data_IF_333223776035
#
_entry.id   IF_333223776035
#
_cell.length_a   1.000
_cell.length_b   1.000
_cell.length_c   1.000
_cell.angle_alpha   90.00
_cell.angle_beta   90.00
_cell.angle_gamma   90.00
#
_symmetry.space_group_name_H-M   'P 1'
#
loop_
_entity.id
_entity.type
_entity.pdbx_description
1 polymer ?
#
# COMPACT_ATOMS: atom_id res chain seq x y z
N UNK A 1 16.92 -13.79 21.02
CA UNK A 1 15.21 -13.70 20.30
C UNK A 1 14.53 -12.75 21.07
N UNK A 2 14.50 -12.85 22.73
CA UNK A 2 13.45 -11.83 23.25
C UNK A 2 14.22 -10.32 22.98
N UNK A 3 15.41 -9.54 23.00
CA UNK A 3 16.04 -8.69 22.98
C UNK A 3 15.26 -8.22 21.76
N UNK A 4 16.34 -8.82 20.47
CA UNK A 4 15.48 -8.23 19.51
C UNK A 4 13.64 -7.77 19.38
N UNK A 5 13.07 -8.57 19.97
CA UNK A 5 11.34 -8.54 19.76
C UNK A 5 11.10 -7.33 20.46
N UNK A 6 11.93 -7.14 21.55
CA UNK A 6 11.90 -6.06 22.30
C UNK A 6 12.27 -4.68 21.56
N UNK A 7 13.40 -4.98 20.83
CA UNK A 7 13.57 -3.85 20.07
C UNK A 7 12.76 -3.28 19.37
N UNK A 8 12.16 -4.28 18.57
CA UNK A 8 10.76 -4.56 17.28
C UNK A 8 9.48 -3.66 18.11
N UNK A 9 8.99 -4.14 19.27
CA UNK A 9 8.18 -3.62 19.79
C UNK A 9 8.55 -2.07 20.18
N UNK A 10 9.64 -2.35 20.64
CA UNK A 10 9.61 -0.55 20.71
C UNK A 10 9.99 0.83 19.41
N UNK A 11 10.26 0.41 18.44
CA UNK A 11 10.38 0.82 17.32
C UNK A 11 8.88 0.94 16.47
N UNK A 12 7.90 -0.26 17.07
CA UNK A 12 6.61 0.09 16.08
C UNK A 12 5.38 0.66 17.23
N UNK A 13 6.09 1.08 18.29
CA UNK A 13 5.62 1.42 19.30
C UNK A 13 5.62 2.79 18.66
N UNK A 14 6.65 3.34 18.80
CA UNK A 14 7.28 4.56 18.57
C UNK A 14 6.22 4.98 17.04
N UNK A 15 6.31 4.25 16.02
CA UNK A 15 6.10 4.47 14.97
C UNK A 15 4.19 4.36 15.24
N UNK A 16 3.91 4.06 15.75
CA UNK A 16 2.24 3.69 15.78
C UNK A 16 2.01 5.21 16.56
N UNK A 17 2.90 5.64 17.69
CA UNK A 17 2.44 6.82 18.58
C UNK A 17 2.43 8.13 17.58
N UNK A 18 3.88 8.00 16.52
CA UNK A 18 3.74 9.33 15.23
C UNK A 18 2.61 9.62 14.43
N UNK A 19 2.56 8.37 13.55
CA UNK A 19 1.26 8.06 12.92
C UNK A 19 -0.16 8.74 13.34
N UNK A 20 -0.29 8.18 14.85
CA UNK A 20 -1.62 8.72 15.35
C UNK A 20 -1.39 10.08 15.98
N UNK A 21 -0.53 10.58 15.93
CA UNK A 21 -0.21 11.93 16.04
C UNK A 21 -0.44 12.77 14.47
N UNK A 22 -0.34 12.19 13.70
CA UNK A 22 -0.22 12.63 11.91
C UNK A 22 -2.01 12.70 11.99
N UNK A 23 -2.52 12.12 12.47
CA UNK A 23 -4.27 11.93 11.98
C UNK A 23 -4.73 13.51 12.66
N UNK A 24 -3.96 14.29 13.55
CA UNK A 24 -4.51 15.78 14.07
C UNK A 24 -4.17 16.45 12.94
N UNK A 25 -2.54 15.95 12.52
CA UNK A 25 -2.60 17.05 11.31
C UNK A 25 -3.48 17.78 10.02
N UNK A 26 -4.07 18.66 9.97
CA UNK A 26 -4.74 19.04 9.23
C UNK A 26 -3.22 19.46 8.01
N UNK A 27 -3.06 19.07 6.66
CA UNK A 27 -2.73 19.71 5.36
C UNK A 27 -3.63 19.48 4.58
N UNK A 28 -3.83 20.95 3.99
CA UNK A 28 -4.03 21.37 2.82
C UNK A 28 -2.96 21.05 1.48
N UNK A 29 -3.49 19.49 0.97
CA UNK A 29 -2.69 19.76 -0.15
C UNK A 29 -4.02 19.75 -1.83
N UNK A 30 -5.03 20.40 -1.50
CA UNK A 30 -6.27 20.40 -2.59
C UNK A 30 -5.86 20.82 -3.91
N UNK A 31 -4.31 21.28 -4.29
CA UNK A 31 -3.78 21.71 -5.28
C UNK A 31 -2.92 21.34 -5.89
N UNK A 32 -2.35 20.00 -5.33
CA UNK A 32 -1.24 19.12 -5.81
C UNK A 32 -1.51 17.93 -6.67
N UNK A 33 -1.38 18.13 -7.61
CA UNK A 33 -1.40 17.16 -8.92
C UNK A 33 -1.14 15.64 -8.87
N UNK A 34 -1.09 14.75 -9.35
CA UNK A 34 -0.07 13.42 -9.19
C UNK A 34 1.27 13.67 -10.45
N UNK A 35 1.88 13.71 -9.96
CA UNK A 35 2.96 13.73 -11.21
C UNK A 35 3.80 12.12 -11.75
N UNK A 36 4.09 12.14 -12.59
CA UNK A 36 4.73 10.36 -12.59
C UNK A 36 5.10 10.33 -11.76
N UNK A 37 6.68 10.77 -10.98
CA UNK A 37 7.23 10.21 -10.37
C UNK A 37 6.29 10.19 -8.64
N UNK A 38 5.06 11.05 -8.99
CA UNK A 38 4.18 10.26 -7.49
C UNK A 38 3.85 9.03 -7.66
N UNK A 39 3.38 8.97 -8.86
CA UNK A 39 2.96 8.04 -9.06
C UNK A 39 3.97 6.57 -9.38
N UNK A 40 4.75 6.47 -9.97
CA UNK A 40 5.92 5.45 -9.48
C UNK A 40 6.70 5.71 -7.90
N UNK A 41 6.18 6.59 -7.08
CA UNK A 41 6.63 6.18 -5.63
C UNK A 41 5.61 5.32 -4.96
N UNK A 42 4.21 5.56 -5.78
CA UNK A 42 3.06 5.06 -4.84
C UNK A 42 3.36 3.37 -5.34
N UNK A 43 3.43 3.23 -6.96
CA UNK A 43 3.60 1.73 -7.00
C UNK A 43 5.12 0.95 -5.90
N UNK A 44 6.07 2.08 -6.50
CA UNK A 44 7.31 1.33 -5.48
C UNK A 44 6.84 0.95 -3.88
N UNK A 45 5.39 1.82 -3.46
CA UNK A 45 5.36 1.39 -2.38
C UNK A 45 4.50 0.27 -2.10
N UNK A 46 3.50 0.14 -3.11
CA UNK A 46 2.69 -0.90 -3.15
C UNK A 46 3.51 -2.38 -3.48
N UNK A 47 4.56 -2.05 -4.00
CA UNK A 47 5.31 -3.27 -4.35
C UNK A 47 6.19 -3.89 -2.49
N UNK A 48 6.43 -2.78 -2.05
CA UNK A 48 6.96 -2.83 -0.58
C UNK A 48 6.34 -3.17 0.18
N UNK A 49 5.12 -3.15 0.16
CA UNK A 49 4.25 -3.26 1.33
C UNK A 49 4.10 -5.08 0.97
N UNK A 50 3.51 -5.28 -0.23
CA UNK A 50 3.01 -6.30 -0.67
C UNK A 50 3.95 -7.75 -0.06
N UNK A 51 5.68 -7.40 -0.94
CA UNK A 51 6.62 -8.31 -0.34
C UNK A 51 6.72 -8.47 1.45
N UNK A 52 6.57 -7.34 1.95
CA UNK A 52 6.43 -7.26 3.48
C UNK A 52 5.52 -7.94 4.08
N UNK A 53 4.42 -8.07 3.38
CA UNK A 53 3.24 -8.72 4.05
C UNK A 53 3.81 -10.70 3.51
N UNK A 54 4.05 -10.67 2.41
CA UNK A 54 4.74 -11.87 1.84
C UNK A 54 5.62 -12.50 2.81
N UNK A 55 6.89 -11.93 3.36
CA UNK A 55 8.03 -11.96 3.96
C UNK A 55 7.35 -11.93 5.45
N UNK A 56 6.46 -11.52 5.80
CA UNK A 56 6.46 -11.58 7.18
C UNK A 56 5.31 -13.10 7.63
N UNK A 57 4.52 -12.94 6.69
CA UNK A 57 3.70 -14.77 6.53
C UNK A 57 4.48 -15.55 6.50
N UNK A 58 5.71 -15.60 5.31
CA UNK A 58 6.65 -16.36 5.32
C UNK A 58 7.28 -16.78 6.61
N UNK A 59 7.75 -16.02 7.28
CA UNK A 59 8.67 -15.57 8.23
C UNK A 59 8.01 -16.64 9.44
N UNK A 60 6.57 -16.24 9.80
CA UNK A 60 6.11 -16.78 10.94
C UNK A 60 5.60 -18.31 10.64
N UNK A 61 5.43 -18.63 9.23
CA UNK A 61 5.01 -20.10 8.81
C UNK A 61 5.76 -20.84 8.94
N UNK A 62 7.07 -20.78 8.29
CA UNK A 62 8.22 -21.51 8.83
C UNK A 62 9.03 -21.30 10.14
N UNK A 63 8.58 -20.38 10.88
CA UNK A 63 8.85 -20.60 12.35
C UNK A 63 8.03 -21.45 13.00
N UNK A 64 7.04 -21.58 12.74
CA UNK A 64 5.77 -22.63 13.34
C UNK A 64 6.12 -24.05 12.69
N UNK A 65 6.45 -24.05 11.62
CA UNK A 65 6.76 -25.11 11.32
C UNK A 65 7.53 -25.89 11.21
N UNK A 66 8.64 -24.97 11.75
CA UNK A 66 10.01 -25.34 12.36
C UNK A 66 10.27 -26.34 13.30
N UNK A 67 9.13 -25.58 14.60
CA UNK A 67 9.34 -25.57 15.95
C UNK A 67 8.27 -26.93 16.02
N UNK A 68 7.39 -27.27 15.16
CA UNK A 68 6.71 -28.26 15.31
C UNK A 68 7.40 -29.53 14.67
N UNK A 69 8.34 -29.66 13.62
CA UNK A 69 9.01 -30.04 12.92
C UNK A 69 10.09 -30.80 14.25
N UNK A 70 10.53 -29.90 14.96
CA UNK A 70 11.24 -30.11 15.99
C UNK A 70 10.57 -31.23 17.25
N UNK A 71 9.26 -30.49 17.62
CA UNK A 71 8.35 -31.41 18.37
C UNK A 71 7.81 -32.76 17.99
N UNK A 72 7.60 -32.83 16.58
CA UNK A 72 7.06 -34.23 16.35
C UNK A 72 8.60 -35.05 16.43
N UNK A 73 9.30 -34.88 15.57
CA UNK A 73 11.07 -35.13 15.80
C UNK A 73 11.29 -35.57 17.03
N UNK A 74 11.12 -34.90 17.91
CA UNK A 74 11.03 -35.38 19.81
C UNK A 74 10.44 -35.81 20.02
N UNK A 75 9.00 -36.32 19.75
CA UNK A 75 8.02 -37.29 20.36
C UNK A 75 8.55 -38.84 18.94
N UNK A 76 8.81 -38.75 18.11
CA UNK A 76 9.52 -39.88 17.80
C UNK A 76 10.90 -40.53 18.26
N UNK A 77 11.24 -40.09 18.99
CA UNK A 77 12.66 -40.47 19.26
C UNK A 77 12.35 -40.55 20.68
N UNK A 78 11.71 -39.97 20.96
CA UNK A 78 11.24 -40.22 23.11
C UNK A 78 10.54 -41.86 22.92
N UNK A 79 9.55 -42.29 22.09
CA UNK A 79 9.47 -43.27 22.24
C UNK A 79 10.28 -44.64 22.21
N UNK A 80 10.61 -45.11 23.38
CA UNK A 80 11.70 -45.94 23.63
C UNK A 80 11.75 -46.98 22.40
N UNK A 81 12.37 -47.48 21.63
CA UNK A 81 12.60 -48.35 20.39
C UNK A 81 12.53 -49.65 21.68
N UNK A 82 11.59 -50.07 21.79
CA UNK A 82 11.53 -51.39 22.46
C UNK A 82 12.00 -52.43 21.30
N UNK A 83 13.27 -52.42 21.23
CA UNK A 83 14.16 -54.19 21.21
C UNK A 83 15.23 -53.70 21.48
N UNK A 84 15.73 -54.55 22.47
CA UNK A 84 16.77 -54.97 22.77
C UNK A 84 17.22 -54.23 24.35
N UNK A 85 16.51 -54.81 25.00
CA UNK A 85 17.54 -55.82 26.49
C UNK A 85 16.24 -56.73 26.85
N UNK A 86 16.35 -58.26 26.64
CA UNK A 86 16.20 -58.85 27.49
C UNK A 86 17.80 -59.59 28.11
N UNK A 87 16.72 -59.02 29.15
CA UNK A 87 17.43 -59.22 30.86
C UNK A 87 16.66 -58.56 31.91
N UNK A 88 16.08 -59.44 32.72
CA UNK A 88 16.21 -59.50 33.86
C UNK A 88 15.55 -58.20 34.64
N UNK A 89 14.32 -58.58 35.10
CA UNK A 89 14.28 -59.05 36.82
C UNK A 89 14.25 -57.58 37.74
N UNK A 90 12.75 -56.79 37.56
CA UNK A 90 12.36 -55.64 38.68
C UNK A 90 10.96 -54.85 38.54
N UNK A 91 10.52 -55.63 39.39
CA UNK A 91 8.58 -54.77 39.31
C UNK A 91 8.83 -53.47 39.32
N UNK A 92 9.30 -52.56 37.96
CA UNK A 92 8.95 -50.93 38.42
C UNK A 92 8.81 -50.77 36.81
N UNK A 93 7.73 -49.56 36.40
CA UNK A 93 7.32 -49.55 34.97
C UNK A 93 9.13 -48.68 34.78
N UNK A 94 8.99 -48.41 34.04
CA UNK A 94 10.16 -47.84 32.74
C UNK A 94 10.18 -46.28 33.14
N UNK A 95 10.11 -45.79 34.06
CA UNK A 95 10.45 -44.73 34.17
C UNK A 95 10.79 -43.40 32.76
N UNK A 96 9.80 -42.95 32.13
CA UNK A 96 9.98 -42.12 30.78
C UNK A 96 11.20 -41.25 31.28
N UNK A 97 11.91 -41.17 30.45
CA UNK A 97 13.30 -40.56 30.39
C UNK A 97 12.31 -39.10 29.86
N UNK A 98 12.26 -37.95 30.52
CA UNK A 98 12.01 -36.76 30.42
C UNK A 98 12.62 -35.78 29.96
N UNK A 99 13.27 -35.22 28.99
CA UNK A 99 14.62 -34.67 28.63
C UNK A 99 14.22 -33.47 28.96
N UNK A 100 15.01 -32.72 29.60
CA UNK A 100 14.79 -30.82 30.32
C UNK A 100 13.92 -30.43 28.80
N UNK A 101 14.53 -30.29 27.32
CA UNK A 101 14.38 -30.32 26.55
C UNK A 101 12.63 -30.45 25.69
N UNK A 102 12.30 -31.10 26.53
CA UNK A 102 10.88 -31.53 26.21
C UNK A 102 9.92 -30.41 26.46
N UNK A 103 9.81 -30.16 27.64
CA UNK A 103 9.07 -29.34 28.49
C UNK A 103 9.52 -27.22 27.62
N UNK A 104 10.26 -27.35 27.19
CA UNK A 104 10.68 -26.21 26.74
C UNK A 104 10.37 -26.25 25.12
N UNK A 105 10.28 -27.23 24.50
CA UNK A 105 9.88 -27.07 23.26
C UNK A 105 8.07 -27.44 23.34
N UNK A 106 7.67 -27.82 24.02
CA UNK A 106 6.21 -28.11 24.02
C UNK A 106 5.63 -26.38 24.52
N UNK A 107 6.23 -25.95 25.24
CA UNK A 107 6.02 -24.87 25.54
C UNK A 107 6.05 -23.80 24.42
N UNK A 108 7.10 -23.68 23.83
CA UNK A 108 7.68 -22.66 23.16
C UNK A 108 6.23 -23.13 21.60
N UNK A 109 6.31 -23.81 21.05
CA UNK A 109 5.16 -25.05 20.26
C UNK A 109 3.97 -24.05 20.55
N UNK A 110 3.34 -24.08 21.44
CA UNK A 110 1.76 -23.90 22.16
C UNK A 110 1.96 -22.19 22.34
N UNK A 111 2.83 -21.43 22.48
CA UNK A 111 3.25 -19.89 22.49
C UNK A 111 2.96 -19.22 21.00
N UNK A 112 3.53 -20.37 20.39
CA UNK A 112 4.00 -19.73 18.72
C UNK A 112 2.49 -19.90 18.05
N UNK A 113 1.69 -20.70 18.63
CA UNK A 113 0.05 -21.19 17.87
C UNK A 113 -0.50 -19.75 18.02
N UNK A 114 0.09 -19.20 19.36
CA UNK A 114 -1.24 -18.06 20.30
C UNK A 114 -0.75 -16.46 19.89
N UNK A 115 0.58 -16.63 19.03
CA UNK A 115 0.95 -14.98 17.91
C UNK A 115 0.22 -14.61 18.03
N UNK A 116 -0.51 -13.22 17.86
CA UNK A 116 -1.39 -12.37 16.71
C UNK A 116 -0.99 -12.38 15.34
N UNK A 117 -0.22 -13.19 15.19
CA UNK A 117 0.14 -13.08 13.84
C UNK A 117 -1.06 -13.00 12.23
N UNK A 118 -1.86 -13.54 12.96
CA UNK A 118 -3.21 -13.44 11.64
C UNK A 118 -3.32 -12.15 11.29
N UNK A 119 -3.50 -11.32 12.89
CA UNK A 119 -4.09 -9.72 12.61
C UNK A 119 -2.91 -8.71 12.40
N UNK A 120 -1.62 -9.31 12.94
CA UNK A 120 -0.36 -8.38 12.18
C UNK A 120 -0.15 -8.57 10.50
N UNK A 121 -0.42 -9.74 9.54
CA UNK A 121 -0.82 -10.02 8.51
C UNK A 121 -1.86 -9.41 7.76
N UNK A 122 -3.16 -9.67 8.29
CA UNK A 122 -3.93 -8.94 7.94
C UNK A 122 -3.95 -7.53 7.67
N UNK A 123 -3.62 -6.89 8.72
CA UNK A 123 -3.20 -5.34 8.84
C UNK A 123 -2.26 -4.90 7.75
N UNK A 124 -1.26 -5.64 7.36
CA UNK A 124 -0.19 -5.00 5.95
C UNK A 124 -0.84 -5.70 4.83
N UNK A 125 -1.29 -6.68 4.66
CA UNK A 125 -2.47 -7.14 3.71
C UNK A 125 -3.22 -5.39 3.46
N UNK A 126 -4.65 -5.71 4.10
CA UNK A 126 -5.32 -4.34 4.27
C UNK A 126 -4.84 -2.71 3.76
N UNK A 127 -3.82 -3.01 4.06
CA UNK A 127 -2.70 -1.53 3.54
C UNK A 127 -2.69 -2.13 2.09
N UNK A 128 -1.83 -2.80 1.79
CA UNK A 128 -1.98 -3.12 0.20
C UNK A 128 -2.87 -2.68 -0.57
N UNK A 129 -3.96 -3.32 -0.52
CA UNK A 129 -5.15 -2.94 -0.98
C UNK A 129 -5.67 -1.28 -0.92
N UNK A 130 -5.51 -0.74 0.16
CA UNK A 130 -5.70 0.59 0.39
C UNK A 130 -4.59 1.62 -0.63
N UNK A 131 -3.00 1.24 -0.71
CA UNK A 131 -2.15 1.76 -1.85
C UNK A 131 -2.48 1.41 -2.94
N UNK A 132 -3.30 -0.15 -3.04
CA UNK A 132 -3.95 -0.38 -4.53
C UNK A 132 -4.73 0.83 -5.29
N UNK A 133 -5.60 0.74 -4.20
CA UNK A 133 -6.74 1.71 -4.60
C UNK A 133 -6.32 3.01 -5.03
N UNK A 134 -5.60 3.75 -4.05
CA UNK A 134 -4.44 5.00 -4.40
C UNK A 134 -4.18 4.72 -5.65
N UNK A 135 -3.34 4.09 -6.35
CA UNK A 135 -2.65 3.71 -7.30
C UNK A 135 -3.84 3.62 -9.00
N UNK A 136 -5.01 3.05 -8.59
CA UNK A 136 -5.98 3.38 -9.70
C UNK A 136 -6.51 4.41 -9.94
N UNK A 137 -6.76 5.18 -8.71
CA UNK A 137 -7.13 6.37 -8.67
C UNK A 137 -6.28 7.52 -9.37
N UNK A 138 -4.80 7.68 -9.20
CA UNK A 138 -3.47 7.86 -9.37
C UNK A 138 -3.85 8.00 -11.02
N UNK A 139 -4.13 6.85 -11.43
CA UNK A 139 -3.82 6.11 -12.80
C UNK A 139 -5.17 7.01 -13.67
N UNK A 140 -6.46 7.08 -13.15
CA UNK A 140 -7.33 7.65 -13.66
C UNK A 140 -7.25 9.38 -13.74
N UNK A 141 -6.57 9.99 -12.69
CA UNK A 141 -6.04 11.27 -12.72
C UNK A 141 -4.80 11.52 -13.94
N UNK A 142 -3.90 10.79 -13.99
CA UNK A 142 -3.02 11.07 -15.04
C UNK A 142 -3.81 10.82 -16.83
N UNK A 143 -4.73 9.78 -16.93
CA UNK A 143 -5.30 9.47 -18.35
C UNK A 143 -6.44 10.66 -18.16
N UNK A 144 -6.82 11.38 -17.13
CA UNK A 144 -7.61 12.65 -17.32
C UNK A 144 -6.99 13.63 -18.12
N UNK A 145 -5.23 13.73 -17.44
CA UNK A 145 -4.73 14.97 -17.68
C UNK A 145 -4.58 15.06 -18.94
N UNK A 146 -4.06 13.61 -19.84
CA UNK A 146 -3.84 13.83 -21.00
C UNK A 146 -4.53 14.17 -21.94
N UNK A 147 -6.16 13.60 -21.60
CA UNK A 147 -7.17 13.63 -22.28
C UNK A 147 -6.97 15.35 -22.23
N UNK A 148 -7.21 16.47 -20.84
CA UNK A 148 -6.95 17.70 -21.38
C UNK A 148 -6.00 17.97 -22.27
N UNK A 149 -4.73 18.14 -22.14
CA UNK A 149 -3.84 17.83 -22.79
C UNK A 149 -3.75 18.37 -24.33
N UNK A 150 -4.66 16.71 -24.88
CA UNK A 150 -5.23 16.80 -26.30
C UNK A 150 -6.09 17.54 -26.70
N UNK A 151 -7.03 17.91 -25.92
CA UNK A 151 -7.99 19.02 -26.20
C UNK A 151 -7.43 19.77 -25.99
N UNK A 152 -6.73 20.58 -25.51
CA UNK A 152 -6.08 21.92 -25.28
C UNK A 152 -5.07 22.04 -26.74
N UNK A 153 -4.62 20.78 -27.05
CA UNK A 153 -3.59 21.07 -28.34
C UNK A 153 -4.56 21.36 -29.75
N UNK A 154 -5.97 20.19 -29.48
CA UNK A 154 -7.24 20.84 -30.71
C UNK A 154 -7.49 21.98 -30.16
N UNK A 155 -7.24 22.61 -29.05
CA UNK A 155 -8.22 23.89 -28.90
C UNK A 155 -7.38 24.85 -29.92
N UNK A 156 -5.83 24.98 -29.47
CA UNK A 156 -5.28 25.75 -29.95
C UNK A 156 -4.64 25.58 -31.48
N UNK A 157 -5.03 24.47 -32.25
CA UNK A 157 -4.82 24.28 -33.01
C UNK A 157 -5.91 24.62 -34.15
N UNK A 158 -6.78 24.66 -33.82
CA UNK A 158 -8.34 25.24 -34.42
C UNK A 158 -8.40 26.78 -34.32
N UNK A 159 -7.89 27.19 -32.93
CA UNK A 159 -8.05 28.82 -33.15
C UNK A 159 -6.93 29.23 -33.82
N UNK A 160 -5.59 29.02 -34.02
CA UNK A 160 -5.15 29.34 -34.97
C UNK A 160 -5.86 29.27 -36.10
N UNK A 161 -5.93 28.40 -36.38
CA UNK A 161 -6.56 27.80 -37.80
C UNK A 161 -7.75 29.03 -38.11
N UNK A 162 -8.13 29.72 -37.60
CA UNK A 162 -9.59 29.82 -37.46
C UNK A 162 -9.30 31.73 -37.34
N UNK A 163 -7.73 32.14 -36.67
CA UNK A 163 -7.33 33.34 -36.56
C UNK A 163 -6.71 33.48 -38.05
N UNK A 164 -5.91 32.62 -38.33
CA UNK A 164 -5.14 32.82 -39.76
C UNK A 164 -6.28 32.84 -41.02
N UNK A 165 -7.48 32.34 -40.52
CA UNK A 165 -8.08 31.91 -41.95
C UNK A 165 -9.35 33.67 -42.18
N UNK A 166 -9.42 33.69 -40.43
CA UNK A 166 -10.36 35.08 -40.41
C UNK A 166 -9.21 36.40 -41.12
N UNK A 167 -7.98 36.51 -40.54
CA UNK A 167 -6.61 37.40 -40.98
C UNK A 167 -6.78 37.24 -42.79
N UNK A 168 -7.03 36.54 -43.29
CA UNK A 168 -6.59 36.22 -45.05
C UNK A 168 -8.34 36.97 -45.36
N UNK A 169 -9.25 36.63 -44.69
CA UNK A 169 -10.29 36.87 -45.16
C UNK A 169 -10.84 38.71 -45.31
N UNK A 170 -10.35 39.08 -44.08
CA UNK A 170 -10.50 40.11 -43.77
C UNK A 170 -8.79 41.29 -44.79
N UNK A 171 -7.94 40.43 -45.04
CA UNK A 171 -7.45 41.38 -45.80
C UNK A 171 -7.36 41.22 -47.45
N UNK A 172 -8.09 39.90 -48.13
CA UNK A 172 -9.16 40.27 -49.20
C UNK A 172 -10.08 41.10 -49.32
N UNK A 173 -10.97 40.56 -47.98
CA UNK A 173 -12.30 41.67 -47.96
C UNK A 173 -11.40 43.65 -48.62
N UNK A 174 -10.47 43.84 -47.44
CA UNK A 174 -9.71 44.96 -47.57
C UNK A 174 -9.23 45.21 -49.07
N UNK A 175 -8.85 44.29 -49.70
CA UNK A 175 -7.90 44.55 -50.90
C UNK A 175 -9.85 44.70 -52.09
N UNK A 176 -10.81 44.04 -52.25
CA UNK A 176 -11.85 44.19 -52.66
C UNK A 176 -12.71 45.48 -52.82
N UNK A 177 -12.69 45.99 -51.47
CA UNK A 177 -13.25 46.97 -51.42
C UNK A 177 -12.84 48.17 -51.82
N UNK A 178 -11.30 48.20 -52.32
CA UNK A 178 -11.04 49.11 -53.31
C UNK A 178 -11.49 49.00 -54.20
N UNK A 179 -11.92 48.05 -55.58
CA UNK A 179 -12.42 48.26 -56.65
C UNK A 179 -14.08 47.78 -56.53
N UNK A 180 -15.08 48.97 -57.73
CA UNK A 180 -16.35 49.03 -57.62
C UNK A 180 -16.86 47.79 -56.80
N UNK A 181 -18.09 48.03 -55.95
CA UNK A 181 -19.09 47.38 -55.84
C UNK A 181 -20.14 46.62 -56.67
N UNK A 182 -20.43 45.51 -56.81
CA UNK A 182 -21.74 45.08 -57.74
C UNK A 182 -22.59 44.23 -56.96
N UNK A 183 -23.74 44.40 -56.95
CA UNK A 183 -25.04 43.17 -56.11
C UNK A 183 -24.49 42.14 -56.00
N UNK A 184 -24.01 40.98 -56.63
CA UNK A 184 -23.44 39.91 -56.71
C UNK A 184 -22.78 39.69 -55.18
N UNK A 185 -21.96 40.75 -55.08
CA UNK A 185 -20.84 40.76 -53.69
C UNK A 185 -21.74 40.59 -52.73
N UNK A 186 -23.15 40.94 -51.82
CA UNK A 186 -24.23 41.04 -51.32
C UNK A 186 -24.44 39.44 -50.83
N UNK A 187 -24.51 38.57 -51.79
CA UNK A 187 -24.81 37.08 -51.85
C UNK A 187 -23.65 36.44 -51.13
N UNK A 188 -22.41 36.82 -51.64
CA UNK A 188 -21.04 36.27 -51.19
C UNK A 188 -20.89 36.75 -49.81
N UNK A 189 -21.12 37.58 -49.34
CA UNK A 189 -20.74 38.23 -47.98
C UNK A 189 -21.65 37.60 -47.19
N UNK A 190 -22.65 36.91 -47.09
CA UNK A 190 -24.01 36.80 -46.19
C UNK A 190 -23.33 35.29 -46.45
N UNK A 191 -23.04 34.33 -47.13
CA UNK A 191 -22.74 33.19 -47.30
C UNK A 191 -20.87 33.20 -46.35
N UNK A 192 -20.31 33.82 -46.52
CA UNK A 192 -18.86 34.07 -46.09
C UNK A 192 -19.60 34.41 -44.73
N UNK A 193 -20.45 35.23 -44.14
CA UNK A 193 -20.42 35.72 -42.78
C UNK A 193 -20.95 34.27 -42.23
N UNK A 194 -22.00 33.76 -42.74
CA UNK A 194 -22.83 31.86 -42.21
C UNK A 194 -21.00 31.68 -41.67
N UNK A 195 -20.48 30.98 -43.08
CA UNK A 195 -19.66 29.77 -42.35
C UNK A 195 -18.29 30.91 -41.77
N UNK A 196 -18.13 31.56 -41.84
CA UNK A 196 -17.51 32.62 -40.24
C UNK A 196 -17.83 32.19 -38.85
N UNK A 197 -19.38 32.58 -38.67
CA UNK A 197 -20.03 31.85 -37.88
C UNK A 197 -19.61 30.20 -37.55
N UNK A 198 -20.17 29.62 -38.18
CA UNK A 198 -19.88 27.95 -38.42
C UNK A 198 -18.61 27.62 -37.37
N UNK A 199 -17.30 28.08 -38.02
CA UNK A 199 -16.16 27.94 -37.64
C UNK A 199 -15.72 28.05 -36.76
N UNK A 200 -16.15 29.84 -35.99
CA UNK A 200 -16.31 30.66 -34.59
C UNK A 200 -17.15 29.36 -33.49
N UNK A 201 -18.38 29.11 -33.89
CA UNK A 201 -19.13 28.16 -33.11
C UNK A 201 -18.15 26.65 -32.80
N UNK A 202 -17.24 26.52 -33.42
CA UNK A 202 -16.67 24.61 -33.74
C UNK A 202 -15.39 25.38 -32.72
N UNK A 203 -15.21 26.26 -32.98
CA UNK A 203 -13.81 26.94 -31.78
C UNK A 203 -14.49 27.08 -30.39
N UNK A 204 -15.11 27.55 -30.40
CA UNK A 204 -15.80 27.89 -28.58
C UNK A 204 -16.33 26.68 -28.25
N UNK A 205 -17.12 25.71 -29.25
CA UNK A 205 -17.66 24.21 -28.61
C UNK A 205 -16.53 23.60 -27.97
N UNK A 206 -15.40 23.67 -28.79
CA UNK A 206 -13.85 22.89 -27.93
C UNK A 206 -13.83 23.35 -26.84
N UNK A 207 -13.33 25.09 -26.54
CA UNK A 207 -13.34 25.82 -25.62
C UNK A 207 -13.93 25.46 -24.61
N UNK A 208 -15.46 25.37 -24.79
CA UNK A 208 -16.41 24.81 -23.65
C UNK A 208 -16.00 23.40 -23.06
N UNK A 209 -15.90 22.25 -23.95
CA UNK A 209 -15.63 20.90 -23.83
C UNK A 209 -14.20 20.89 -23.11
N UNK A 210 -13.02 21.65 -23.52
CA UNK A 210 -11.58 21.59 -22.37
C UNK A 210 -12.03 22.03 -21.10
N UNK A 211 -12.77 23.59 -20.86
CA UNK A 211 -13.07 24.25 -19.69
C UNK A 211 -14.03 22.54 -18.72
N UNK A 212 -14.61 22.20 -19.67
CA UNK A 212 -15.78 21.07 -18.16
C UNK A 212 -14.38 20.03 -18.02
N UNK A 213 -13.96 19.71 -19.60
CA UNK A 213 -12.51 18.44 -18.72
C UNK A 213 -11.86 19.16 -17.63
N UNK A 214 -11.20 20.49 -17.71
CA UNK A 214 -10.47 21.28 -16.69
C UNK A 214 -11.05 20.91 -15.41
N UNK A 215 -12.01 21.33 -15.08
CA UNK A 215 -12.90 21.22 -13.99
C UNK A 215 -13.22 19.71 -13.51
N UNK A 216 -13.14 18.47 -14.12
CA UNK A 216 -13.46 17.64 -13.42
C UNK A 216 -11.87 17.51 -13.37
N UNK A 217 -11.15 17.34 -14.24
CA UNK A 217 -9.51 16.98 -13.60
C UNK A 217 -9.34 17.63 -12.42
N UNK A 218 -9.80 19.08 -12.02
CA UNK A 218 -9.37 19.43 -10.86
C UNK A 218 -10.16 18.94 -9.51
N UNK A 219 -11.09 18.52 -9.80
CA UNK A 219 -12.45 17.52 -8.81
C UNK A 219 -11.61 16.07 -8.55
N UNK A 220 -11.22 15.62 -9.35
CA UNK A 220 -10.22 14.19 -9.33
C UNK A 220 -8.89 14.56 -8.42
N UNK A 221 -8.20 15.52 -8.87
CA UNK A 221 -6.98 15.97 -8.08
C UNK A 221 -7.02 15.89 -6.41
N UNK A 222 -8.27 16.64 -6.40
CA UNK A 222 -8.90 17.15 -4.92
C UNK A 222 -9.06 15.49 -4.42
N UNK A 223 -10.42 15.16 -5.04
CA UNK A 223 -10.32 13.15 -4.95
C UNK A 223 -8.80 12.58 -4.48
N UNK A 224 -8.21 12.40 -5.21
CA UNK A 224 -7.11 11.36 -5.07
C UNK A 224 -6.16 11.89 -4.15
N UNK A 225 -6.02 13.39 -3.87
CA UNK A 225 -5.21 13.84 -2.28
C UNK A 225 -5.74 13.49 -1.31
N UNK A 226 -7.50 13.63 -0.53
CA UNK A 226 -7.69 13.23 -0.06
C UNK A 226 -8.14 11.89 0.81
N UNK A 227 -8.00 10.97 -0.69
CA UNK A 227 -8.58 9.73 -0.51
C UNK A 227 -6.97 9.15 -0.22
N UNK A 228 -5.64 9.69 -0.60
CA UNK A 228 -4.50 9.32 -0.30
C UNK A 228 -4.59 9.68 1.32
N UNK A 229 -4.80 10.56 1.50
CA UNK A 229 -4.00 11.32 3.07
C UNK A 229 -5.06 10.36 3.95
N UNK A 230 -6.23 10.33 3.59
CA UNK A 230 -7.12 10.11 4.68
C UNK A 230 -7.29 8.25 4.74
N UNK A 231 -6.79 7.66 3.87
CA UNK A 231 -6.16 6.42 4.12
C UNK A 231 -5.12 5.70 4.67
N UNK A 232 -3.77 6.97 4.69
CA UNK A 232 -2.70 6.64 5.37
C UNK A 232 -2.69 7.00 6.68
N UNK A 233 -3.88 8.07 7.24
CA UNK A 233 -3.91 8.54 8.56
C UNK A 233 -4.71 7.54 9.12
N UNK A 234 -5.56 6.87 8.39
CA UNK A 234 -6.26 5.52 8.96
C UNK A 234 -5.65 4.44 9.15
N UNK A 235 -5.34 4.16 8.19
CA UNK A 235 -4.71 2.71 7.83
C UNK A 235 -3.61 2.56 8.55
N UNK A 236 -2.56 3.20 8.57
CA UNK A 236 -0.81 3.02 9.53
C UNK A 236 -1.41 3.06 10.24
N UNK A 237 -1.62 3.69 11.75
CA UNK A 237 -1.74 3.52 13.04
C UNK A 237 -2.43 2.09 12.95
N UNK A 238 -3.24 1.44 12.31
CA UNK A 238 -3.55 -0.02 12.38
C UNK A 238 -2.60 -1.10 12.35
N UNK A 239 -2.28 -0.96 11.73
CA UNK A 239 -0.46 -1.55 10.76
C UNK A 239 0.42 -1.52 11.66
N UNK A 240 0.64 -0.19 12.48
CA UNK A 240 1.73 -0.62 13.63
C UNK A 240 1.17 -0.74 14.46
N UNK A 241 0.05 -0.59 15.32
CA UNK A 241 -0.85 -1.20 16.52
C UNK A 241 -0.68 -2.42 16.43
N UNK A 242 -0.72 -3.51 15.42
CA UNK A 242 -1.13 -4.71 14.77
C UNK A 242 0.29 -5.34 15.61
N UNK A 243 1.15 -4.85 14.47
CA UNK A 243 2.80 -5.20 14.97
C UNK A 243 3.40 -5.05 16.31
N UNK A 244 3.33 -3.67 17.04
CA UNK A 244 3.57 -3.57 18.10
C UNK A 244 2.96 -4.34 18.81
N UNK A 245 2.08 -5.06 19.02
CA UNK A 245 0.82 -6.04 19.48
C UNK A 245 1.87 -7.53 19.47
N UNK A 246 2.21 -7.29 17.97
CA UNK A 246 2.85 -8.88 17.91
C UNK A 246 4.28 -8.89 18.38
N UNK A 247 4.87 -8.07 17.88
CA UNK A 247 6.10 -7.47 18.75
C UNK A 247 6.39 -7.79 20.15
N UNK A 248 5.40 -7.16 20.66
CA UNK A 248 5.34 -7.58 22.12
C UNK A 248 5.01 -8.77 22.64
N UNK A 249 4.14 -9.77 22.03
CA UNK A 249 3.73 -10.66 22.07
C UNK A 249 5.19 -12.07 22.03
N UNK A 250 5.76 -11.64 20.97
CA UNK A 250 7.07 -12.26 20.90
C UNK A 250 8.08 -12.37 21.86
N UNK A 251 8.17 -10.66 22.03
CA UNK A 251 9.04 -10.30 23.11
C UNK A 251 9.03 -11.30 24.34
N UNK A 252 7.62 -11.10 25.41
CA UNK A 252 6.89 -11.80 26.16
C UNK A 252 7.22 -13.89 26.40
N UNK A 253 6.83 -14.15 25.03
CA UNK A 253 6.73 -15.26 24.38
C UNK A 253 8.65 -16.05 25.00
N UNK A 254 9.63 -15.08 24.28
CA UNK A 254 10.87 -15.52 24.54
C UNK A 254 11.68 -15.22 25.53
N UNK A 255 10.82 -14.00 26.44
CA UNK A 255 11.56 -13.72 27.50
C UNK A 255 11.07 -15.00 28.52
N UNK A 256 9.86 -15.50 28.49
CA UNK A 256 9.12 -16.87 29.47
C UNK A 256 9.80 -18.08 29.07
N UNK A 257 10.32 -18.35 27.96
CA UNK A 257 11.20 -19.31 27.49
C UNK A 257 12.30 -19.72 27.98
N UNK A 258 13.10 -17.93 28.39
CA UNK A 258 14.29 -18.78 28.56
C UNK A 258 14.35 -18.72 29.97
N UNK A 259 13.29 -18.38 30.75
CA UNK A 259 13.32 -18.52 33.01
C UNK A 259 12.98 -20.28 32.59
N UNK A 260 12.58 -20.80 31.29
CA UNK A 260 12.21 -22.21 31.35
C UNK A 260 13.27 -23.01 31.14
N UNK A 261 14.12 -22.61 30.68
CA UNK A 261 15.95 -23.12 30.22
C UNK A 261 17.06 -22.64 31.44
N UNK A 262 16.03 -21.67 31.86
CA UNK A 262 17.18 -21.63 33.38
C UNK A 262 16.74 -22.62 34.80
N UNK A 263 15.48 -22.76 34.75
CA UNK A 263 15.09 -23.71 35.69
C UNK A 263 16.00 -24.97 36.16
N UNK A 264 16.83 -25.33 35.65
CA UNK A 264 17.36 -26.52 35.60
C UNK A 264 18.77 -26.58 36.76
N UNK A 265 18.77 -25.54 37.50
CA UNK A 265 20.14 -26.02 38.25
C UNK A 265 20.09 -25.89 39.46
N UNK A 266 18.79 -25.71 40.33
CA UNK A 266 18.64 -25.79 42.13
C UNK A 266 18.06 -26.87 42.58
N UNK A 267 18.13 -27.84 41.82
CA UNK A 267 17.50 -29.20 42.31
C UNK A 267 18.43 -30.39 42.97
N UNK A 268 19.62 -30.09 42.73
CA UNK A 268 20.87 -30.79 42.80
C UNK A 268 21.98 -30.88 44.34
N UNK A 269 21.33 -30.12 45.09
CA UNK A 269 22.07 -29.94 46.28
C UNK A 269 21.17 -30.76 47.59
N UNK A 270 21.10 -31.55 47.98
CA UNK A 270 20.79 -32.82 49.12
C UNK A 270 21.81 -32.23 50.18
N UNK A 271 21.45 -31.50 51.50
CA UNK A 271 22.52 -31.49 52.20
C UNK A 271 22.92 -32.61 52.81
N UNK A 272 24.17 -33.33 52.47
CA UNK A 272 25.11 -34.34 53.29
C UNK A 272 25.15 -33.82 54.69
N UNK A 273 25.17 -34.95 55.26
CA UNK A 273 25.08 -35.09 56.64
C UNK A 273 25.63 -34.21 57.82
#
# INVERSE_FOLDING_TARGET
MAIMWEAMYSHHNYQHKLVTALRAFNVSFATWETSEQHHDITIQLWQVVRDWHSKFQGYVTHQKAYVQALNSWLKLNLVPFENNSLKERGSSPPRPVKPPIRDLLHYWHEQLEKLPDAIASRAIYCFSEVVSTILILQEDELKLKEKCEETRSEFIRKKRAYEDWHHKYMERRMASTSAQGTDQDHEKAADHKDHAEVRKHFVESIKMRLKSEEEEYQRICRQVRDKSIGSFKNHLPEVFSALSNFSLACSDMYKQLSLITQKPALTGQSPSR
#
